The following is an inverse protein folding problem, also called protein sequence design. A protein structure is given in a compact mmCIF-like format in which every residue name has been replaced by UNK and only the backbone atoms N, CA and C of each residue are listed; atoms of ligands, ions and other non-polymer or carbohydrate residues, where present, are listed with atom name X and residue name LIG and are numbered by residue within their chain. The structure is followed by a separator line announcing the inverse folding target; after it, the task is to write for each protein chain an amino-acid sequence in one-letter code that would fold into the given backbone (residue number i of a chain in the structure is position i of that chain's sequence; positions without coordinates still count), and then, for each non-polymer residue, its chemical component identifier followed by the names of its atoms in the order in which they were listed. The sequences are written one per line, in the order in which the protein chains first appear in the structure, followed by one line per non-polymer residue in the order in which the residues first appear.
data_IF_386870803197
#
_entry.id   IF_386870803197
#
_cell.length_a   1.000
_cell.length_b   1.000
_cell.length_c   1.000
_cell.angle_alpha   90.00
_cell.angle_beta   90.00
_cell.angle_gamma   90.00
#
_symmetry.space_group_name_H-M   'P 1'
#
loop_
_entity.id
_entity.type
_entity.pdbx_description
1 polymer ?
#
# COMPACT_ATOMS: atom_id res chain seq x y z
N UNK A 1 9.82 13.68 16.01
CA UNK A 1 8.96 13.33 14.92
C UNK A 1 9.11 14.10 13.74
N UNK A 2 9.20 13.13 12.50
CA UNK A 2 9.82 13.74 10.98
C UNK A 2 8.97 12.95 10.24
N UNK A 3 8.83 13.64 8.74
CA UNK A 3 8.56 13.45 7.81
C UNK A 3 9.26 13.51 6.75
N UNK A 4 9.45 12.23 6.31
CA UNK A 4 10.26 11.56 5.30
C UNK A 4 9.65 11.35 3.92
N UNK A 5 10.04 12.27 2.63
CA UNK A 5 8.99 12.23 1.41
C UNK A 5 10.22 10.88 0.91
N UNK A 6 9.25 10.41 -0.26
CA UNK A 6 9.91 9.27 -0.75
C UNK A 6 10.02 9.40 -2.14
N UNK A 7 11.05 9.47 -2.98
CA UNK A 7 11.49 10.15 -4.21
C UNK A 7 12.50 9.08 -4.47
N UNK A 8 12.33 7.91 -5.45
CA UNK A 8 10.51 7.62 -6.29
C UNK A 8 9.65 7.55 -5.33
N UNK A 9 8.28 7.67 -5.55
CA UNK A 9 7.03 7.27 -5.05
C UNK A 9 7.23 5.58 -5.07
N UNK A 10 6.62 5.52 -4.25
CA UNK A 10 6.53 3.45 -3.82
C UNK A 10 5.31 2.86 -4.31
N UNK A 11 4.70 2.20 -5.09
CA UNK A 11 3.38 1.55 -5.38
C UNK A 11 3.11 0.60 -3.89
N UNK A 12 1.98 0.64 -2.93
CA UNK A 12 1.90 0.11 -2.46
C UNK A 12 0.49 -0.38 -2.23
N UNK A 13 0.57 -0.83 -1.02
CA UNK A 13 -1.31 -1.66 -1.10
C UNK A 13 -1.78 -1.41 -0.23
N UNK A 14 -2.68 -0.45 0.19
CA UNK A 14 -3.41 -0.32 1.64
C UNK A 14 -4.35 -0.94 1.83
N UNK A 15 -4.49 -2.04 3.36
CA UNK A 15 -5.48 -2.72 3.22
C UNK A 15 -6.70 -2.33 3.56
N UNK A 16 -8.00 -2.69 2.71
CA UNK A 16 -9.15 -2.00 3.06
C UNK A 16 -9.36 -0.69 2.31
N UNK A 17 -8.50 -0.06 1.69
CA UNK A 17 -8.36 0.75 0.73
C UNK A 17 -8.13 0.20 -0.69
N UNK A 18 -7.14 -0.75 -0.96
CA UNK A 18 -6.84 -1.07 -2.32
C UNK A 18 -5.24 -0.56 -2.49
N UNK A 19 -5.02 -0.26 -3.86
CA UNK A 19 -3.43 0.14 -4.50
C UNK A 19 -3.83 1.61 -4.17
N UNK A 20 -2.53 1.93 -4.37
CA UNK A 20 -1.84 3.05 -4.19
C UNK A 20 -0.10 3.66 -4.74
N UNK A 21 0.08 4.64 -4.73
CA UNK A 21 1.25 5.65 -4.24
C UNK A 21 1.79 6.20 -3.71
N UNK A 22 2.51 5.97 -2.67
CA UNK A 22 3.02 5.98 -1.36
C UNK A 22 4.14 7.21 -1.77
N UNK A 23 3.91 8.57 -1.33
CA UNK A 23 4.84 9.67 -1.27
C UNK A 23 5.66 9.94 0.27
N UNK A 24 5.17 9.55 1.26
CA UNK A 24 5.56 10.10 2.14
C UNK A 24 5.69 9.16 3.42
N UNK A 25 6.48 9.05 4.78
CA UNK A 25 6.13 8.00 6.10
C UNK A 25 6.73 9.33 6.74
N UNK A 26 5.66 9.13 7.81
CA UNK A 26 5.49 9.85 9.19
C UNK A 26 6.27 8.81 10.23
N UNK A 27 7.04 9.36 11.12
CA UNK A 27 7.58 8.12 11.65
C UNK A 27 7.58 9.42 13.66
N UNK A 28 6.32 9.09 14.17
CA UNK A 28 6.13 9.83 15.46
C UNK A 28 7.55 9.34 16.50
N UNK A 29 7.92 7.74 16.33
CA UNK A 29 9.26 8.13 17.12
C UNK A 29 8.73 6.60 17.95
N UNK A 30 9.58 6.37 19.03
CA UNK A 30 8.99 4.89 19.76
C UNK A 30 7.80 4.49 20.62
N UNK A 31 7.54 3.12 20.20
CA UNK A 31 5.79 3.12 20.71
C UNK A 31 5.04 3.53 19.63
N UNK A 32 5.37 3.94 18.53
CA UNK A 32 4.75 4.53 17.32
C UNK A 32 4.59 3.44 16.08
N UNK A 33 3.65 3.30 15.29
CA UNK A 33 3.81 2.59 13.74
C UNK A 33 3.94 4.01 13.21
N UNK A 34 5.47 3.89 11.97
CA UNK A 34 5.42 4.45 10.49
C UNK A 34 4.31 4.70 10.03
N UNK A 35 3.37 6.05 9.95
CA UNK A 35 2.28 6.41 8.79
C UNK A 35 2.90 6.24 7.66
N UNK A 36 1.84 5.68 6.64
CA UNK A 36 2.72 5.73 5.08
C UNK A 36 0.99 6.70 4.41
N UNK A 37 2.19 8.00 3.93
CA UNK A 37 0.95 8.66 3.03
C UNK A 37 0.86 8.14 2.02
N UNK A 38 -0.15 7.68 1.35
CA UNK A 38 -0.87 6.94 0.11
C UNK A 38 -1.66 7.70 -1.00
N UNK A 39 -1.77 8.38 -1.98
CA UNK A 39 -2.65 8.43 -2.99
C UNK A 39 -3.33 6.70 -3.15
N UNK A 40 -4.53 6.68 -3.22
CA UNK A 40 -5.41 5.70 -3.27
C UNK A 40 -5.69 5.64 -5.13
N UNK A 41 -5.67 5.03 -5.85
CA UNK A 41 -5.18 4.97 -7.26
C UNK A 41 -7.01 4.74 -7.41
N UNK A 42 -7.72 4.50 -6.98
CA UNK A 42 -9.50 4.20 -7.47
C UNK A 42 -9.72 5.75 -7.16
N UNK A 43 -9.86 5.97 -5.83
CA UNK A 43 -10.82 6.91 -4.89
C UNK A 43 -9.89 7.91 -5.40
N UNK A 44 -8.67 8.71 -5.60
CA UNK A 44 -7.86 9.84 -5.09
C UNK A 44 -7.38 10.59 -3.74
N UNK A 45 -7.90 9.70 -2.79
CA UNK A 45 -7.93 9.89 -1.49
C UNK A 45 -6.78 10.22 -1.44
N UNK A 46 -5.88 11.14 -0.58
CA UNK A 46 -4.50 10.99 0.41
C UNK A 46 -5.11 10.52 1.77
N UNK A 47 -4.46 8.88 2.13
CA UNK A 47 -4.60 8.34 3.12
C UNK A 47 -3.70 8.71 3.63
N UNK A 48 -3.58 8.02 5.18
CA UNK A 48 -2.75 7.51 5.74
C UNK A 48 -2.71 6.68 6.74
N UNK A 49 -1.76 5.29 6.71
CA UNK A 49 -2.08 3.97 6.77
C UNK A 49 -0.66 3.63 7.95
N UNK A 50 -0.87 2.87 8.84
CA UNK A 50 0.25 2.44 10.32
C UNK A 50 0.88 1.84 9.52
N UNK A 51 1.85 1.03 9.73
CA UNK A 51 2.60 0.17 8.75
C UNK A 51 2.22 -1.19 8.97
N UNK A 52 1.78 -1.62 10.15
CA UNK A 52 0.62 -2.99 9.53
C UNK A 52 -0.34 -3.15 8.27
N UNK A 53 -0.76 -2.23 7.63
CA UNK A 53 -1.70 -1.98 7.01
C UNK A 53 -1.40 -1.72 5.27
N UNK A 54 -0.09 -1.62 5.54
CA UNK A 54 0.52 -1.16 4.15
C UNK A 54 1.36 -2.54 3.24
N UNK A 55 0.81 -2.93 2.62
CA UNK A 55 1.97 -4.07 1.69
C UNK A 55 2.46 -3.89 0.43
N UNK A 56 3.28 -3.85 0.04
CA UNK A 56 4.07 -3.89 -1.24
C UNK A 56 3.00 -4.68 -2.44
N UNK A 57 2.49 -3.38 -3.49
CA UNK A 57 2.65 -4.31 -4.88
C UNK A 57 3.12 -5.67 -5.29
N UNK A 58 2.44 -6.72 -6.16
CA UNK A 58 3.21 -7.37 -7.13
C UNK A 58 3.82 -7.12 -8.27
N UNK A 59 5.28 -7.63 -8.46
CA UNK A 59 5.91 -6.77 -9.48
C UNK A 59 6.62 -8.44 -10.10
N UNK A 60 6.59 -8.12 -11.10
CA UNK A 60 6.59 -9.25 -12.04
C UNK A 60 8.15 -9.61 -12.08
N UNK A 61 9.18 -8.33 -12.97
CA UNK A 61 10.28 -7.96 -13.27
C UNK A 61 11.13 -8.39 -11.62
N UNK A 62 10.43 -8.12 -10.84
CA UNK A 62 11.17 -8.66 -9.15
C UNK A 62 10.76 -9.86 -8.87
N UNK A 63 10.10 -10.45 -9.34
CA UNK A 63 9.34 -12.18 -9.01
C UNK A 63 8.51 -11.81 -8.04
N UNK A 64 8.05 -10.87 -7.70
CA UNK A 64 7.54 -10.54 -6.14
C UNK A 64 6.32 -11.04 -6.55
N UNK A 65 5.38 -11.92 -6.02
CA UNK A 65 4.01 -12.43 -6.14
C UNK A 65 3.26 -11.63 -5.63
N UNK A 66 1.53 -11.81 -5.41
CA UNK A 66 0.82 -11.08 -4.70
C UNK A 66 0.57 -11.37 -3.79
N UNK A 67 0.87 -10.35 -2.47
CA UNK A 67 0.95 -10.54 -1.35
C UNK A 67 -0.33 -11.85 -0.59
N UNK A 68 -0.35 -12.93 -0.06
CA UNK A 68 -1.77 -13.67 0.16
C UNK A 68 -2.97 -12.94 1.14
N UNK A 69 -2.12 -11.95 1.64
CA UNK A 69 -2.95 -11.55 2.53
C UNK A 69 -4.11 -10.31 1.85
N UNK A 70 -3.85 -9.97 0.59
CA UNK A 70 -4.89 -9.32 -0.15
C UNK A 70 -5.57 -10.26 -0.70
N UNK A 71 -5.84 -11.66 -1.04
CA UNK A 71 -6.54 -12.49 -1.31
C UNK A 71 -7.53 -12.88 -0.58
N UNK A 72 -7.91 -11.79 0.62
CA UNK A 72 -9.35 -12.50 1.42
C UNK A 72 -10.51 -10.87 1.37
N UNK A 73 -10.30 -10.83 0.37
CA UNK A 73 -11.01 -9.35 -0.02
C UNK A 73 -11.43 -9.04 -1.58
N UNK A 74 -10.72 -9.81 -2.55
CA UNK A 74 -11.02 -9.36 -3.79
C UNK A 74 -11.44 -10.65 -4.32
N UNK A 75 -12.91 -10.06 -4.47
CA UNK A 75 -13.93 -10.89 -5.37
C UNK A 75 -13.78 -10.94 -7.01
N UNK A 76 -12.49 -10.37 -7.54
CA UNK A 76 -11.97 -10.48 -9.23
C UNK A 76 -11.56 -11.78 -9.56
N UNK A 77 -11.24 -12.96 -8.48
CA UNK A 77 -10.81 -14.16 -8.96
C UNK A 77 -12.03 -15.21 -9.68
N UNK A 78 -13.30 -14.61 -9.53
CA UNK A 78 -14.58 -15.07 -9.69
C UNK A 78 -14.61 -14.75 -11.59
N UNK A 79 -14.15 -13.66 -12.02
CA UNK A 79 -14.06 -13.32 -13.61
C UNK A 79 -12.62 -14.67 -14.31
N UNK A 80 -13.01 -15.40 -14.21
CA UNK A 80 -12.00 -16.52 -15.30
C UNK A 80 -12.35 -15.56 -16.80
N UNK A 81 -10.88 -15.32 -17.00
CA UNK A 81 -11.09 -14.70 -18.65
C UNK A 81 -11.25 -16.13 -19.39
N UNK A 82 -12.72 -15.56 -19.80
CA UNK A 82 -13.03 -16.48 -21.17
C UNK A 82 -12.37 -16.44 -22.72
#
# INVERSE_FOLDING_TARGET
MSFTQLDPPMPVHVLEKGKGLAFGLIDYGPEHNLIWVTAIDETGEIWCAPNPKVRMQPNWTMGRPRPPILDKGDTRRDLKIA
#
